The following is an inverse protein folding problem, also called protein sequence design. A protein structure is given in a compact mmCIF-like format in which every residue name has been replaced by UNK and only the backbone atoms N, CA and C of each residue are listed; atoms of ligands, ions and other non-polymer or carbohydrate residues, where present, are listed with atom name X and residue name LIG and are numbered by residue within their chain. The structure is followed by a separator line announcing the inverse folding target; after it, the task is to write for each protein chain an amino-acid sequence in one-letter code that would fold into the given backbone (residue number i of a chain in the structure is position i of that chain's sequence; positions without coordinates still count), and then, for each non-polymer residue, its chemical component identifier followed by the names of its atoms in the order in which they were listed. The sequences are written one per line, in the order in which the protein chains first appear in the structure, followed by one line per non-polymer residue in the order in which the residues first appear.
data_IF_228657878125
#
_entry.id   IF_228657878125
#
_cell.length_a   1.000
_cell.length_b   1.000
_cell.length_c   1.000
_cell.angle_alpha   90.00
_cell.angle_beta   90.00
_cell.angle_gamma   90.00
#
_symmetry.space_group_name_H-M   'P 1'
#
loop_
_entity.id
_entity.type
_entity.pdbx_description
1 polymer ?
#
# COMPACT_ATOMS: atom_id res chain seq x y z
N UNK A 1 -0.77 -7.99 -19.04
CA UNK A 1 -2.07 -8.45 -18.64
C UNK A 1 -1.87 -6.96 -17.46
N UNK A 2 -3.07 -6.95 -17.88
CA UNK A 2 -3.59 -5.21 -16.73
C UNK A 2 -4.40 -5.77 -15.58
N UNK A 3 -3.40 -5.24 -14.90
CA UNK A 3 -4.70 -5.93 -13.23
C UNK A 3 -6.06 -4.94 -13.47
N UNK A 4 -6.97 -5.32 -14.23
CA UNK A 4 -8.35 -4.60 -14.30
C UNK A 4 -9.46 -5.21 -13.43
N UNK A 5 -9.62 -4.95 -12.27
CA UNK A 5 -10.44 -4.77 -11.18
C UNK A 5 -11.84 -5.10 -12.12
N UNK A 6 -12.59 -5.80 -13.05
CA UNK A 6 -13.53 -5.25 -13.52
C UNK A 6 -14.96 -5.99 -12.68
N UNK A 7 -15.29 -5.76 -11.55
CA UNK A 7 -16.25 -6.01 -11.45
C UNK A 7 -16.61 -4.95 -9.72
N UNK A 8 -16.54 -4.01 -10.06
CA UNK A 8 -17.30 -2.87 -8.70
C UNK A 8 -16.26 -1.60 -8.92
N UNK A 9 -17.32 -0.72 -8.26
CA UNK A 9 -16.77 1.30 -8.01
C UNK A 9 -15.38 0.81 -7.04
N UNK A 10 -14.38 1.55 -7.30
CA UNK A 10 -13.58 1.58 -5.86
C UNK A 10 -14.25 2.33 -4.88
N UNK A 11 -14.14 1.69 -3.89
CA UNK A 11 -15.16 3.00 -2.72
C UNK A 11 -14.27 2.68 -1.69
N UNK A 12 -13.99 4.29 -1.11
CA UNK A 12 -12.95 4.63 -0.20
C UNK A 12 -13.62 5.52 1.06
N UNK A 13 -14.35 5.23 1.98
CA UNK A 13 -14.88 5.67 2.65
C UNK A 13 -13.97 6.46 4.12
N UNK A 14 -13.00 5.85 4.57
CA UNK A 14 -12.24 5.96 5.50
C UNK A 14 -10.85 6.35 4.45
N UNK A 15 -10.70 7.21 5.57
CA UNK A 15 -8.66 7.83 5.31
C UNK A 15 -7.84 7.22 5.18
N UNK A 16 -7.01 7.26 4.04
CA UNK A 16 -5.63 6.19 3.73
C UNK A 16 -4.63 6.98 5.06
N UNK A 17 -3.35 6.84 4.71
CA UNK A 17 -2.34 7.25 5.13
C UNK A 17 -1.45 7.72 3.64
N UNK A 18 -0.39 9.09 4.36
CA UNK A 18 0.32 9.49 3.16
C UNK A 18 1.79 9.34 3.80
N UNK A 19 3.28 8.61 4.07
CA UNK A 19 4.15 8.85 4.72
C UNK A 19 5.55 9.12 3.35
N UNK A 20 6.31 9.89 4.07
CA UNK A 20 7.26 9.85 3.21
C UNK A 20 8.46 8.62 3.16
N UNK A 21 9.14 8.47 1.72
CA UNK A 21 10.13 7.34 1.84
C UNK A 21 11.12 7.59 1.93
N UNK A 22 12.26 6.86 3.08
CA UNK A 22 13.55 7.13 3.07
C UNK A 22 14.47 5.79 2.85
N UNK A 23 15.75 5.88 2.96
CA UNK A 23 16.55 4.82 2.78
C UNK A 23 16.32 3.80 3.90
N UNK A 24 15.97 3.58 4.73
CA UNK A 24 15.51 2.64 5.44
C UNK A 24 14.45 2.31 5.18
N UNK A 25 13.57 1.43 5.53
CA UNK A 25 12.41 0.82 5.39
C UNK A 25 11.60 1.24 6.38
N UNK A 26 10.66 1.74 6.21
CA UNK A 26 9.75 2.31 7.25
C UNK A 26 8.15 1.41 7.31
N UNK A 27 7.70 1.16 8.09
CA UNK A 27 7.00 0.18 8.22
C UNK A 27 5.36 0.96 9.02
N UNK A 28 4.29 1.15 8.62
CA UNK A 28 2.81 1.64 9.04
C UNK A 28 1.63 0.50 9.32
N UNK A 29 0.89 0.48 9.71
CA UNK A 29 -0.25 -0.23 10.00
C UNK A 29 -1.27 0.25 9.38
N UNK A 30 -1.92 -0.94 8.20
CA UNK A 30 -2.80 -0.79 7.31
C UNK A 30 -3.96 0.05 8.01
N UNK A 31 -4.62 0.95 7.18
CA UNK A 31 -6.00 1.96 7.73
C UNK A 31 -6.96 0.87 7.76
N UNK A 32 -7.99 0.60 8.52
CA UNK A 32 -9.23 -0.25 8.92
C UNK A 32 -10.33 0.15 7.87
N UNK A 33 -10.78 -0.63 7.27
CA UNK A 33 -11.90 -0.19 6.60
C UNK A 33 -13.22 0.53 7.30
N UNK A 34 -14.52 0.60 6.94
CA UNK A 34 -15.43 1.45 7.93
C UNK A 34 -16.45 0.40 8.35
N UNK A 35 -16.58 -0.46 8.19
CA UNK A 35 -16.90 -1.91 9.14
C UNK A 35 -16.12 -1.99 10.55
N UNK A 36 -14.70 -1.64 10.62
CA UNK A 36 -13.53 -1.76 11.66
C UNK A 36 -13.07 -3.09 11.24
N UNK A 37 -13.50 -3.46 10.01
CA UNK A 37 -12.58 -4.92 9.64
C UNK A 37 -11.25 -4.49 8.87
N UNK A 38 -9.84 -5.41 8.72
CA UNK A 38 -8.91 -4.90 7.63
C UNK A 38 -9.56 -5.05 6.46
N UNK A 39 -8.76 -4.20 5.70
CA UNK A 39 -9.32 -4.03 4.39
C UNK A 39 -9.39 -5.43 3.64
N UNK A 40 -10.02 -6.13 2.64
CA UNK A 40 -9.22 -6.79 2.07
C UNK A 40 -8.51 -6.25 0.78
N UNK A 41 -8.44 -5.46 0.37
CA UNK A 41 -7.26 -4.54 -1.02
C UNK A 41 -6.91 -3.15 -0.31
N UNK A 42 -5.85 -3.23 -0.56
CA UNK A 42 -5.19 -1.67 -0.55
C UNK A 42 -4.78 -0.77 -1.97
N UNK A 43 -5.13 0.22 -2.35
CA UNK A 43 -4.53 1.14 -3.18
C UNK A 43 -3.22 1.46 -2.76
N UNK A 44 -2.25 1.13 -3.35
CA UNK A 44 -0.72 1.69 -2.81
C UNK A 44 -0.37 3.01 -4.23
N UNK A 45 -0.33 4.05 -3.97
CA UNK A 45 0.64 5.53 -5.13
C UNK A 45 1.58 5.98 -4.65
N UNK A 46 2.74 5.98 -5.28
CA UNK A 46 3.45 6.43 -5.23
C UNK A 46 4.20 7.61 -6.65
N UNK A 47 4.62 8.61 -5.35
CA UNK A 47 5.15 10.05 -6.09
C UNK A 47 6.83 9.69 -6.73
N UNK A 48 7.41 9.04 -6.16
CA UNK A 48 8.55 8.76 -6.36
C UNK A 48 8.78 7.04 -6.48
N UNK A 49 9.91 6.47 -7.06
CA UNK A 49 9.95 5.34 -7.27
C UNK A 49 10.22 4.29 -5.41
N UNK A 50 9.05 3.86 -5.42
CA UNK A 50 9.28 3.22 -3.87
C UNK A 50 8.79 1.36 -4.12
N UNK A 51 9.43 0.90 -3.44
CA UNK A 51 9.49 -0.40 -2.75
C UNK A 51 8.46 -1.24 -2.25
N UNK A 52 7.70 -1.69 -1.91
CA UNK A 52 6.38 -1.65 -0.88
C UNK A 52 6.17 -3.21 -0.69
N UNK A 53 5.94 -3.80 0.71
CA UNK A 53 6.07 -5.19 0.66
C UNK A 53 4.74 -5.18 2.33
N UNK A 54 3.79 -6.02 2.05
CA UNK A 54 2.85 -6.31 2.75
C UNK A 54 3.54 -7.81 4.07
N UNK A 55 3.45 -7.49 5.32
CA UNK A 55 3.55 -8.10 6.14
C UNK A 55 2.97 -7.55 7.75
N UNK A 56 3.50 -7.97 8.67
CA UNK A 56 3.24 -8.12 10.31
C UNK A 56 3.69 -6.56 10.97
N UNK A 57 3.99 -6.20 11.90
CA UNK A 57 4.42 -5.24 12.64
C UNK A 57 6.19 -5.20 11.91
N UNK A 58 6.71 -6.39 11.96
CA UNK A 58 8.61 -6.74 11.24
C UNK A 58 8.58 -6.63 10.43
N UNK A 59 8.26 -6.18 9.40
CA UNK A 59 7.94 -6.39 7.47
C UNK A 59 8.98 -5.24 7.78
N UNK A 60 9.77 -5.83 6.92
CA UNK A 60 11.13 -4.85 6.00
C UNK A 60 10.89 -4.80 4.47
N UNK A 61 10.49 -3.68 3.71
CA UNK A 61 10.66 -3.60 2.50
C UNK A 61 12.24 -3.43 1.94
N UNK A 62 12.42 -4.20 0.87
CA UNK A 62 13.48 -4.20 0.15
C UNK A 62 14.01 -3.43 -1.46
N UNK A 63 14.55 -4.00 -1.76
CA UNK A 63 14.89 -3.18 -3.44
C UNK A 63 14.08 -4.44 -4.17
N UNK A 64 13.79 -5.47 -3.49
CA UNK A 64 13.47 -6.82 -4.24
C UNK A 64 11.99 -6.96 -4.21
N UNK A 65 11.27 -6.34 -3.64
CA UNK A 65 9.79 -6.03 -3.32
C UNK A 65 9.20 -5.43 -4.55
N UNK A 66 7.91 -5.29 -4.47
CA UNK A 66 6.87 -4.89 -5.46
C UNK A 66 7.90 -3.16 -5.75
N UNK A 67 7.97 -3.14 -7.02
CA UNK A 67 8.67 -1.82 -7.43
C UNK A 67 7.12 -1.41 -7.33
N UNK A 68 6.83 0.04 -7.62
CA UNK A 68 5.99 1.13 -7.62
C UNK A 68 6.30 2.22 -8.28
N UNK A 69 5.81 2.79 -10.00
CA UNK A 69 6.45 4.11 -10.56
C UNK A 69 5.88 4.97 -9.91
N UNK A 70 6.56 6.05 -10.73
CA UNK A 70 6.36 7.58 -10.03
C UNK A 70 5.31 7.78 -10.78
N UNK A 71 4.32 8.38 -10.01
CA UNK A 71 2.95 8.47 -10.62
C UNK A 71 2.00 7.39 -11.30
N UNK A 72 2.28 6.23 -10.76
CA UNK A 72 1.67 5.03 -10.67
C UNK A 72 0.94 4.46 -9.14
N UNK A 73 -0.05 3.48 -9.83
CA UNK A 73 -0.46 2.64 -7.97
C UNK A 73 -0.87 1.73 -9.02
N UNK A 74 -0.45 0.39 -7.77
CA UNK A 74 -0.84 -1.02 -7.61
C UNK A 74 -2.23 -0.82 -6.58
N UNK A 75 -3.11 -2.07 -7.04
CA UNK A 75 -4.14 -2.94 -5.96
C UNK A 75 -3.42 -3.86 -5.61
N UNK A 76 -3.33 -3.92 -4.31
CA UNK A 76 -2.96 -5.25 -3.46
C UNK A 76 -3.94 -5.84 -2.12
N UNK A 77 -3.82 -7.41 -2.69
CA UNK A 77 -4.82 -8.20 -1.80
C UNK A 77 -4.22 -8.05 -0.49
N UNK A 78 -4.79 -8.10 0.84
CA UNK A 78 -4.15 -7.83 2.02
C UNK A 78 -4.92 -9.02 2.50
N UNK A 79 -4.18 -10.33 2.67
CA UNK A 79 -4.62 -11.60 3.43
C UNK A 79 -4.65 -11.08 4.72
N UNK A 80 -5.76 -12.45 5.00
CA UNK A 80 -5.89 -12.91 6.46
C UNK A 80 -4.77 -12.62 7.61
N UNK A 81 -4.57 -11.59 8.70
CA UNK A 81 -3.18 -11.68 9.32
C UNK A 81 -2.36 -10.61 9.49
N UNK A 82 -2.14 -9.72 7.58
CA UNK A 82 -1.32 -9.11 7.69
C UNK A 82 -1.57 -7.55 8.52
N UNK A 83 -0.67 -6.96 8.41
CA UNK A 83 -1.30 -6.11 9.57
C UNK A 83 -0.58 -4.94 9.49
N UNK A 84 0.54 -4.83 8.73
CA UNK A 84 1.47 -3.76 8.11
C UNK A 84 1.96 -3.80 6.61
N UNK A 85 1.90 -2.43 6.47
CA UNK A 85 2.55 -2.31 5.10
C UNK A 85 4.13 -1.61 4.87
N UNK A 86 5.32 -1.93 4.77
CA UNK A 86 6.49 -1.64 4.51
C UNK A 86 6.75 -0.92 3.24
N UNK A 87 7.50 0.30 3.27
CA UNK A 87 7.75 1.26 2.13
C UNK A 87 9.61 1.46 2.29
N UNK A 88 9.90 1.71 1.38
CA UNK A 88 11.16 2.15 0.77
C UNK A 88 11.47 2.80 -0.11
N UNK A 89 12.71 4.19 0.19
CA UNK A 89 12.91 4.46 -1.21
C UNK A 89 13.49 3.47 -2.55
N UNK A 90 13.12 4.04 -3.58
CA UNK A 90 14.57 3.65 -4.33
C UNK A 90 15.46 4.31 -4.38
N UNK A 91 15.41 5.10 -5.80
CA UNK A 91 17.00 6.04 -5.86
C UNK A 91 16.53 7.32 -4.79
N UNK A 92 15.59 7.97 -4.66
CA UNK A 92 15.59 9.01 -4.13
C UNK A 92 14.39 9.62 -3.00
N UNK A 93 14.17 10.13 -1.55
CA UNK A 93 13.35 10.00 -1.40
C UNK A 93 11.86 10.83 -1.55
N UNK A 94 10.60 9.77 -1.51
CA UNK A 94 8.84 10.19 -2.53
C UNK A 94 8.43 10.30 -1.28
N UNK A 95 7.27 10.31 -1.40
CA UNK A 95 5.87 10.01 -0.89
C UNK A 95 5.14 8.49 -1.14
N UNK A 96 4.82 7.64 -0.26
CA UNK A 96 4.17 6.65 -0.82
C UNK A 96 2.51 7.06 0.02
N UNK A 97 1.26 6.57 -0.91
CA UNK A 97 -0.42 6.69 -0.39
C UNK A 97 -0.93 5.60 -0.33
N UNK A 98 -0.92 5.08 1.11
CA UNK A 98 -2.27 4.00 1.04
C UNK A 98 -3.33 3.91 1.44
N UNK A 99 -4.69 3.93 0.41
CA UNK A 99 -5.77 3.40 0.69
C UNK A 99 -6.33 2.41 1.02
N UNK A 100 -7.25 2.33 2.28
CA UNK A 100 -8.36 0.94 2.38
C UNK A 100 -9.14 0.95 1.02
N UNK A 101 -9.40 -0.38 0.16
CA UNK A 101 -10.36 -0.34 -0.73
C UNK A 101 -11.53 -1.29 0.35
N UNK A 102 -12.66 -0.84 -0.21
CA UNK A 102 -13.81 -0.89 0.15
C UNK A 102 -14.64 -1.59 -0.40
N UNK A 103 -14.74 -3.23 -0.48
CA UNK A 103 -15.78 -3.34 -1.45
C UNK A 103 -16.95 -3.99 -0.25
N UNK A 104 -18.14 -3.04 -1.02
CA UNK A 104 -19.81 -3.60 -0.83
C UNK A 104 -20.13 -4.64 -1.55
#
# INVERSE_FOLDING_TARGET
MSQIYCAGFVTITMPGFSAATGASSAATAIPVASDGNRPRYVRVAARNECYVKLGISTVVATANDILVQPADSVILHVPNGITHIAYIQGTAAGQVNVTPLEQA
#
